data_IF_978814979682
#
_entry.id   IF_978814979682
#
_cell.length_a   1.000
_cell.length_b   1.000
_cell.length_c   1.000
_cell.angle_alpha   90.00
_cell.angle_beta   90.00
_cell.angle_gamma   90.00
#
_symmetry.space_group_name_H-M   'P 1'
#
loop_
_entity.id
_entity.type
_entity.pdbx_description
1 polymer ?
#
# COMPACT_ATOMS: atom_id res chain seq x y z
N UNK A 1 8.82 10.15 -7.59
CA UNK A 1 9.24 8.81 -7.27
C UNK A 1 9.14 7.76 -7.75
N UNK A 2 10.12 6.81 -7.41
CA UNK A 2 9.79 5.64 -8.90
C UNK A 2 9.19 4.32 -8.30
N UNK A 3 8.50 3.85 -9.03
CA UNK A 3 7.63 2.78 -8.24
C UNK A 3 8.53 1.65 -7.25
N UNK A 4 9.58 1.39 -7.86
CA UNK A 4 10.77 0.72 -7.08
C UNK A 4 11.01 1.30 -5.35
N UNK A 5 10.41 2.02 -5.56
CA UNK A 5 10.96 3.36 -4.27
C UNK A 5 10.06 2.23 -3.06
N UNK A 6 8.85 2.20 -3.49
CA UNK A 6 7.44 1.37 -3.11
C UNK A 6 7.59 0.51 -2.03
N UNK A 7 8.40 -0.49 -2.93
CA UNK A 7 8.65 -2.31 -2.28
C UNK A 7 8.84 -2.10 -0.83
N UNK A 8 8.82 -2.85 -0.29
CA UNK A 8 9.26 -3.01 1.63
C UNK A 8 9.10 -1.88 2.11
N UNK A 9 8.77 -0.69 1.66
CA UNK A 9 8.24 0.25 2.51
C UNK A 9 6.74 -0.29 3.55
N UNK A 10 6.98 0.24 4.85
CA UNK A 10 6.00 0.14 6.00
C UNK A 10 4.67 0.53 5.49
N UNK A 11 3.59 0.26 5.81
CA UNK A 11 2.56 0.95 5.58
C UNK A 11 1.72 0.43 7.06
N UNK A 12 1.08 1.97 6.93
CA UNK A 12 0.23 2.32 8.72
C UNK A 12 -1.07 2.67 8.25
N UNK A 13 -1.81 1.95 9.17
CA UNK A 13 -3.26 2.73 8.65
C UNK A 13 -3.56 3.86 9.57
N UNK A 14 -4.41 4.61 9.48
CA UNK A 14 -5.01 5.40 10.06
C UNK A 14 -5.13 6.07 11.57
N UNK A 15 -4.93 4.84 12.43
CA UNK A 15 -4.33 4.12 13.68
C UNK A 15 -3.09 4.19 13.76
N UNK A 16 -1.82 4.42 13.00
CA UNK A 16 -0.36 4.25 13.08
C UNK A 16 -0.13 2.33 13.87
N UNK A 17 -1.31 1.80 12.74
CA UNK A 17 -1.41 0.28 13.09
C UNK A 17 -0.56 -0.07 12.02
N UNK A 18 0.69 -0.84 12.27
CA UNK A 18 1.78 -2.02 11.29
C UNK A 18 0.01 -2.74 10.40
N UNK A 19 0.04 -2.50 8.77
CA UNK A 19 -0.65 -3.31 8.07
C UNK A 19 0.35 -4.57 7.45
N UNK A 20 1.81 -3.77 7.15
CA UNK A 20 2.29 -4.38 6.30
C UNK A 20 3.32 -4.20 5.85
N UNK A 21 4.29 -4.86 4.64
CA UNK A 21 5.39 -4.25 3.85
C UNK A 21 4.42 -4.44 2.34
N UNK A 22 4.98 -3.26 1.28
CA UNK A 22 4.71 -3.35 0.30
C UNK A 22 5.27 -4.40 -0.32
N UNK A 23 4.39 -5.07 -1.27
CA UNK A 23 5.28 -6.54 -1.56
C UNK A 23 5.29 -6.56 -3.59
N UNK A 24 4.17 -5.96 -3.87
CA UNK A 24 3.77 -5.55 -4.93
C UNK A 24 3.04 -4.11 -5.65
N UNK A 25 2.66 -3.59 -7.29
CA UNK A 25 2.52 -2.83 -7.18
C UNK A 25 1.23 -3.42 -8.17
N UNK A 26 -0.18 -3.09 -8.76
CA UNK A 26 -0.87 -3.47 -10.24
C UNK A 26 -0.82 -1.93 -10.45
N UNK A 27 -0.88 -2.22 -11.67
CA UNK A 27 -0.63 -1.17 -12.99
C UNK A 27 -1.57 -1.52 -14.29
N UNK A 28 -1.96 -0.55 -14.59
CA UNK A 28 -2.93 -0.76 -16.09
C UNK A 28 -1.61 -0.12 -16.73
N UNK A 29 -0.90 -1.16 -17.88
CA UNK A 29 -0.61 -0.79 -18.91
C UNK A 29 -0.84 -0.15 -19.96
N UNK A 30 -2.13 -0.02 -20.10
CA UNK A 30 -2.64 1.00 -21.16
C UNK A 30 -2.94 2.49 -21.02
N UNK A 31 -3.16 2.49 -20.00
CA UNK A 31 -2.72 4.18 -19.17
C UNK A 31 -1.40 4.53 -18.64
N UNK A 32 -0.36 3.59 -18.19
CA UNK A 32 0.48 3.73 -17.27
C UNK A 32 0.51 4.04 -15.85
N UNK A 33 -1.15 3.76 -15.43
CA UNK A 33 -1.15 4.28 -14.11
C UNK A 33 -1.28 3.11 -12.83
N UNK A 34 -1.05 3.58 -11.77
CA UNK A 34 -1.29 2.52 -10.74
C UNK A 34 -2.25 2.56 -9.55
N UNK A 35 -2.69 1.41 -10.39
CA UNK A 35 -4.16 0.76 -9.94
C UNK A 35 -4.04 0.30 -8.51
N UNK A 36 -3.08 0.04 -8.02
CA UNK A 36 -2.86 -0.23 -6.29
C UNK A 36 -1.75 -1.25 -5.85
N UNK A 37 -1.44 -0.88 -4.60
CA UNK A 37 0.03 -1.41 -3.79
C UNK A 37 -0.66 -3.02 -3.71
N UNK A 38 -0.09 -4.28 -2.87
CA UNK A 38 -0.46 -5.43 -3.03
C UNK A 38 0.54 -5.27 -1.28
N UNK A 39 -0.17 -4.97 -0.64
CA UNK A 39 0.72 -5.06 0.93
C UNK A 39 0.64 -6.14 1.49
N UNK A 40 1.62 -7.06 2.01
CA UNK A 40 1.58 -8.83 2.44
C UNK A 40 1.72 -8.15 4.01
N UNK A 41 0.58 -9.03 4.46
CA UNK A 41 0.88 -8.52 6.34
C UNK A 41 0.70 -10.30 7.09
N UNK A 42 1.71 -10.28 7.84
CA UNK A 42 1.56 -11.77 8.25
C UNK A 42 2.25 -12.64 7.38
N UNK A 43 2.31 -14.26 7.24
CA UNK A 43 2.90 -14.76 6.35
C UNK A 43 2.11 -15.44 4.96
N UNK A 44 0.64 -15.38 4.93
CA UNK A 44 0.11 -15.66 3.99
C UNK A 44 -0.86 -14.36 3.48
N UNK A 45 -1.04 -13.31 4.41
CA UNK A 45 -2.17 -12.43 3.86
C UNK A 45 -1.55 -11.26 2.86
N UNK A 46 -2.29 -11.13 1.92
CA UNK A 46 -2.14 -9.73 0.53
C UNK A 46 -3.09 -9.17 0.84
N UNK A 47 -3.28 -7.87 0.40
CA UNK A 47 -4.01 -6.96 1.00
C UNK A 47 -3.87 -5.78 -0.70
N UNK A 48 -4.89 -6.07 -1.08
CA UNK A 48 -4.85 -4.56 -1.80
C UNK A 48 -5.25 -3.46 -1.81
N UNK A 49 -4.66 -2.25 -1.28
CA UNK A 49 -4.36 -0.87 -0.94
C UNK A 49 -5.11 -0.29 -2.68
N UNK A 50 -5.87 0.48 -2.43
CA UNK A 50 -6.48 1.73 -3.87
C UNK A 50 -5.80 2.79 -3.46
N UNK A 51 -4.96 3.50 -4.04
CA UNK A 51 -4.90 4.95 -4.31
C UNK A 51 -5.65 6.13 -3.66
N UNK A 52 -6.67 5.72 -3.44
CA UNK A 52 -7.85 6.80 -3.11
C UNK A 52 -7.56 6.19 -1.18
N UNK A 53 -7.28 5.72 -0.76
CA UNK A 53 -7.08 4.83 0.55
C UNK A 53 -6.01 5.17 1.19
N UNK A 54 -4.88 5.73 0.44
CA UNK A 54 -3.43 6.56 0.33
C UNK A 54 -3.75 7.65 0.86
N UNK A 55 -3.03 8.56 1.94
CA UNK A 55 -2.85 9.27 2.23
C UNK A 55 -1.74 10.10 2.64
N UNK A 56 -0.78 9.69 2.37
CA UNK A 56 0.70 10.32 2.42
C UNK A 56 1.78 9.55 2.06
N UNK A 57 2.58 9.38 1.39
CA UNK A 57 4.03 8.80 0.21
C UNK A 57 5.44 9.35 0.75
N UNK A 58 6.00 8.39 1.98
CA UNK A 58 7.15 9.07 2.48
C UNK A 58 8.06 7.69 2.87
N UNK A 59 8.68 8.18 4.54
CA UNK A 59 9.53 6.79 4.91
C UNK A 59 8.42 5.82 4.78
N UNK A 60 7.05 5.53 5.32
CA UNK A 60 6.11 4.59 5.66
C UNK A 60 5.15 5.00 4.00
N UNK A 61 4.14 4.42 4.34
CA UNK A 61 2.97 4.41 3.56
C UNK A 61 1.80 4.60 4.40
N UNK A 62 1.19 5.86 4.69
CA UNK A 62 -0.04 6.22 5.74
C UNK A 62 -1.37 5.87 4.78
N UNK A 63 -2.20 4.80 5.12
CA UNK A 63 -3.76 5.25 4.84
C UNK A 63 -4.99 5.96 5.88
N UNK A 64 -5.68 6.41 4.37
CA UNK A 64 -6.88 7.06 5.02
C UNK A 64 -8.14 6.30 6.37
N UNK A 65 -7.54 5.08 5.91
CA UNK A 65 -8.86 3.69 6.78
C UNK A 65 -8.34 2.80 7.59
N UNK A 66 -8.45 2.54 8.81
CA UNK A 66 -8.41 1.81 9.73
C UNK A 66 -8.40 0.25 9.41
N UNK A 67 -6.91 -0.71 9.96
CA UNK A 67 -7.11 -1.77 9.45
C UNK A 67 -8.37 -3.07 9.59
N UNK A 68 -9.42 -2.34 10.51
CA UNK A 68 -10.89 -3.00 9.90
C UNK A 68 -11.61 -2.72 9.14
N UNK A 69 -11.10 -1.71 8.51
CA UNK A 69 -12.26 -1.22 7.00
C UNK A 69 -11.04 -2.03 5.74
N UNK A 70 -9.99 -2.54 5.99
CA UNK A 70 -9.03 -2.50 4.82
C UNK A 70 -9.39 -4.68 4.27
#
# INVERSE_FOLDING_TARGET
MKTRDLFGKEVIDADAKVIGRVEDCDLDISSASLLGIVVKSGFKRRLLVLPQDVAKIGDKIVLKITADKI
#
